data_IF_552415253809
#
_entry.id   IF_552415253809
#
_cell.length_a   1.000
_cell.length_b   1.000
_cell.length_c   1.000
_cell.angle_alpha   90.00
_cell.angle_beta   90.00
_cell.angle_gamma   90.00
#
_symmetry.space_group_name_H-M   'P 1'
#
loop_
_entity.id
_entity.type
_entity.pdbx_description
1 polymer ?
#
# COMPACT_ATOMS: atom_id res chain seq x y z
N UNK A 1 2.71 -62.35 18.16
CA UNK A 1 3.29 -61.77 17.68
C UNK A 1 2.76 -60.71 17.52
N UNK A 2 2.05 -60.06 18.55
CA UNK A 2 1.22 -59.04 18.60
C UNK A 2 1.57 -57.16 18.54
N UNK A 3 2.89 -57.25 19.07
CA UNK A 3 3.81 -56.03 19.58
C UNK A 3 4.63 -55.41 18.24
N UNK A 4 4.68 -55.49 17.13
CA UNK A 4 5.45 -54.73 16.20
C UNK A 4 3.95 -54.15 15.04
N UNK A 5 2.46 -54.37 15.59
CA UNK A 5 1.34 -53.26 15.18
C UNK A 5 1.29 -51.95 16.14
N UNK A 6 1.75 -52.27 17.61
CA UNK A 6 1.79 -51.22 18.37
C UNK A 6 2.87 -49.84 18.01
N UNK A 7 4.44 -50.48 17.54
CA UNK A 7 5.42 -49.51 17.30
C UNK A 7 5.13 -48.89 15.88
N UNK A 8 4.82 -49.64 15.11
CA UNK A 8 4.61 -49.23 13.39
C UNK A 8 2.99 -48.02 14.17
N UNK A 9 1.81 -48.39 14.69
CA UNK A 9 1.07 -47.45 15.04
C UNK A 9 1.65 -46.05 15.74
N UNK A 10 2.68 -45.87 16.13
CA UNK A 10 3.33 -44.96 17.26
C UNK A 10 3.96 -44.41 15.84
N UNK A 11 4.50 -45.32 15.26
CA UNK A 11 5.48 -44.28 14.28
C UNK A 11 4.69 -43.71 13.42
N UNK A 12 3.82 -44.48 12.39
CA UNK A 12 2.43 -43.98 12.00
C UNK A 12 2.01 -42.33 12.47
N UNK A 13 2.09 -42.29 13.49
CA UNK A 13 1.26 -41.09 14.28
C UNK A 13 2.64 -40.44 14.14
N UNK A 14 3.74 -40.44 14.32
CA UNK A 14 4.76 -39.49 14.74
C UNK A 14 5.00 -39.01 13.23
N UNK A 15 4.49 -39.66 11.89
CA UNK A 15 4.66 -39.28 10.74
C UNK A 15 4.02 -38.52 9.84
N UNK A 16 2.46 -38.43 10.53
CA UNK A 16 1.59 -37.79 10.58
C UNK A 16 1.69 -36.63 11.19
N UNK A 17 1.91 -36.16 12.14
CA UNK A 17 2.34 -35.43 13.07
C UNK A 17 3.42 -34.29 12.06
N UNK A 18 4.54 -34.97 11.62
CA UNK A 18 5.54 -34.55 10.75
C UNK A 18 5.19 -33.49 9.50
N UNK A 19 4.29 -34.44 8.54
CA UNK A 19 3.62 -33.99 7.76
C UNK A 19 2.64 -32.83 7.87
N UNK A 20 2.01 -32.87 9.19
CA UNK A 20 1.23 -31.15 9.59
C UNK A 20 2.62 -30.31 10.14
N UNK A 21 3.20 -30.63 10.53
CA UNK A 21 4.74 -30.12 10.38
C UNK A 21 5.25 -29.20 9.89
N UNK A 22 5.16 -30.26 8.53
CA UNK A 22 5.80 -29.62 7.36
C UNK A 22 4.29 -28.81 6.33
N UNK A 23 3.48 -29.56 6.41
CA UNK A 23 2.25 -27.93 6.04
C UNK A 23 2.49 -26.47 7.05
N UNK A 24 2.27 -26.41 7.81
CA UNK A 24 2.36 -25.65 9.15
C UNK A 24 3.92 -24.57 8.38
N UNK A 25 4.51 -25.19 7.85
CA UNK A 25 5.91 -24.49 7.86
C UNK A 25 5.83 -23.56 6.33
N UNK A 26 5.16 -24.97 5.44
CA UNK A 26 4.91 -24.15 4.18
C UNK A 26 4.23 -22.74 4.18
N UNK A 27 2.96 -22.78 4.43
CA UNK A 27 2.07 -22.08 4.56
C UNK A 27 2.86 -20.91 5.68
N UNK A 28 3.66 -20.63 6.34
CA UNK A 28 4.28 -19.45 7.01
C UNK A 28 5.23 -18.89 6.38
N UNK A 29 6.11 -19.75 5.53
CA UNK A 29 6.79 -19.04 4.25
C UNK A 29 6.28 -18.62 3.44
N UNK A 30 5.12 -19.28 2.89
CA UNK A 30 4.43 -18.26 1.90
C UNK A 30 3.63 -17.03 2.43
N UNK A 31 2.71 -16.92 3.73
CA UNK A 31 2.48 -15.87 4.39
C UNK A 31 3.87 -14.69 4.59
N UNK A 32 4.91 -15.34 4.37
CA UNK A 32 5.96 -14.23 4.64
C UNK A 32 6.25 -13.41 3.25
N UNK A 33 6.22 -14.33 2.21
CA UNK A 33 6.41 -13.61 1.09
C UNK A 33 5.40 -12.47 0.44
N UNK A 34 4.31 -13.01 0.69
CA UNK A 34 2.94 -12.38 0.73
C UNK A 34 3.15 -10.86 1.24
N UNK A 35 3.60 -11.18 2.20
CA UNK A 35 4.18 -9.74 3.18
C UNK A 35 5.22 -8.72 2.59
N UNK A 36 6.22 -9.40 1.71
CA UNK A 36 7.51 -8.83 1.02
C UNK A 36 7.03 -8.20 -0.14
N UNK A 37 6.00 -8.84 -1.00
CA UNK A 37 5.04 -8.39 -2.03
C UNK A 37 4.28 -7.58 -1.98
N UNK A 38 3.66 -7.13 -0.78
CA UNK A 38 2.76 -6.24 0.26
C UNK A 38 3.41 -4.89 0.19
N UNK A 39 4.49 -4.87 0.79
CA UNK A 39 5.38 -3.64 0.86
C UNK A 39 5.91 -2.94 -0.32
N UNK A 40 6.28 -3.57 -1.72
CA UNK A 40 7.04 -3.53 -2.64
C UNK A 40 5.58 -2.65 -3.62
N UNK A 41 4.24 -3.03 -3.36
CA UNK A 41 3.17 -3.19 -4.09
C UNK A 41 2.77 -1.48 -3.24
N UNK A 42 2.54 -1.42 -2.18
CA UNK A 42 2.38 -0.43 -1.31
C UNK A 42 3.55 0.95 -1.15
N UNK A 43 4.74 0.62 -1.45
CA UNK A 43 5.69 1.36 -1.61
C UNK A 43 5.25 2.49 -3.10
N UNK A 44 5.40 1.43 -4.39
CA UNK A 44 4.99 1.88 -5.92
C UNK A 44 3.52 2.90 -6.15
N UNK A 45 2.49 2.21 -5.11
CA UNK A 45 1.16 3.13 -4.69
C UNK A 45 1.10 4.38 -4.30
N UNK A 46 2.00 4.56 -2.87
CA UNK A 46 2.50 5.27 -2.47
C UNK A 46 3.04 6.51 -2.88
N UNK A 47 4.27 6.09 -3.77
CA UNK A 47 5.12 6.86 -4.50
C UNK A 47 4.43 7.84 -5.37
N UNK A 48 3.59 6.87 -6.33
CA UNK A 48 1.95 7.74 -6.98
C UNK A 48 1.93 8.53 -6.20
N UNK A 49 0.97 8.61 -5.26
CA UNK A 49 -0.17 9.36 -4.67
C UNK A 49 0.50 10.76 -4.27
N UNK A 50 1.75 10.83 -3.80
CA UNK A 50 2.69 11.48 -3.16
C UNK A 50 3.14 12.20 -4.83
N UNK A 51 3.29 11.37 -6.12
CA UNK A 51 3.57 12.36 -7.00
C UNK A 51 2.45 13.28 -7.74
N UNK A 52 0.81 12.84 -7.53
CA UNK A 52 -0.10 13.26 -7.88
C UNK A 52 -0.67 14.79 -6.72
N UNK A 53 -0.44 14.29 -5.38
CA UNK A 53 -0.36 15.32 -5.05
C UNK A 53 0.62 16.70 -5.29
N UNK A 54 1.80 15.81 -5.83
CA UNK A 54 3.21 16.98 -5.51
C UNK A 54 2.33 17.73 -6.86
N UNK A 55 1.54 17.12 -8.08
CA UNK A 55 0.95 18.05 -9.04
C UNK A 55 -0.15 18.68 -8.92
N UNK A 56 -1.12 18.44 -7.78
CA UNK A 56 -1.60 19.34 -7.34
C UNK A 56 -1.42 20.39 -6.56
N UNK A 57 -0.48 20.26 -6.12
CA UNK A 57 0.05 20.98 -5.23
C UNK A 57 0.94 22.50 -6.65
N UNK A 58 1.35 22.31 -7.25
CA UNK A 58 2.00 22.94 -8.02
C UNK A 58 1.19 23.69 -8.72
N UNK A 59 -0.20 23.06 -9.16
CA UNK A 59 -1.03 23.54 -9.96
C UNK A 59 -1.37 24.73 -8.73
N UNK A 60 -2.09 24.13 -7.69
CA UNK A 60 -2.35 25.50 -6.78
C UNK A 60 -1.05 26.60 -6.95
N UNK A 61 -0.12 26.40 -7.15
CA UNK A 61 0.78 27.64 -6.38
C UNK A 61 0.68 28.58 -8.27
N UNK A 62 0.76 28.13 -9.03
CA UNK A 62 0.53 28.81 -9.99
C UNK A 62 -0.77 29.40 -10.23
N UNK A 63 -1.95 28.69 -9.90
CA UNK A 63 -3.14 29.42 -9.58
C UNK A 63 -3.09 30.76 -8.61
N UNK A 64 -2.60 30.74 -7.52
CA UNK A 64 -1.88 31.71 -6.43
C UNK A 64 -1.03 32.92 -7.42
N UNK A 65 -0.50 32.35 -7.77
CA UNK A 65 0.69 33.44 -8.21
C UNK A 65 0.00 34.08 -9.37
N UNK A 66 -0.48 33.22 -10.45
CA UNK A 66 -1.36 34.46 -11.47
C UNK A 66 -2.63 34.91 -11.03
N UNK A 67 -3.42 34.29 -9.57
CA UNK A 67 -4.37 35.70 -9.19
C UNK A 67 -2.98 36.69 -8.56
N UNK A 68 -2.43 36.72 -7.93
CA UNK A 68 -1.15 37.37 -7.38
C UNK A 68 -0.89 38.68 -8.25
N UNK A 69 -0.23 38.16 -9.38
CA UNK A 69 0.01 39.07 -10.90
C UNK A 69 -1.05 39.64 -11.11
N UNK A 70 -2.13 39.38 -11.11
CA UNK A 70 -3.57 40.52 -11.48
C UNK A 70 -3.55 41.55 -10.69
N UNK A 71 -3.26 41.28 -9.50
CA UNK A 71 -3.80 42.62 -7.94
C UNK A 71 -2.49 43.59 -8.41
N UNK A 72 -1.60 43.24 -9.57
CA UNK A 72 -0.60 44.45 -9.74
C UNK A 72 -0.76 44.92 -11.06
N UNK A 73 -1.80 44.63 -12.25
CA UNK A 73 -2.21 44.76 -13.27
C UNK A 73 -2.57 46.87 -12.99
N UNK A 74 -1.77 47.42 -13.29
CA UNK A 74 -1.98 48.63 -13.46
C UNK A 74 -1.14 49.29 -14.89
N UNK A 75 -2.05 50.64 -15.72
CA UNK A 75 -1.84 51.05 -16.92
C UNK A 75 -0.47 51.07 -17.52
N UNK A 76 0.40 50.78 -16.99
CA UNK A 76 1.74 50.82 -17.01
C UNK A 76 2.91 49.67 -17.62
N UNK A 77 1.87 48.48 -17.01
CA UNK A 77 2.99 47.20 -16.52
C UNK A 77 1.93 45.99 -17.29
N UNK A 78 0.80 46.22 -17.87
CA UNK A 78 -0.49 45.24 -18.25
C UNK A 78 0.67 44.07 -19.28
N UNK A 79 1.49 44.53 -20.28
CA UNK A 79 1.56 43.92 -20.78
C UNK A 79 2.56 42.39 -20.68
N UNK A 80 3.50 43.60 -19.74
CA UNK A 80 5.10 42.40 -19.31
C UNK A 80 3.93 40.97 -18.46
N UNK A 81 3.09 41.89 -17.48
CA UNK A 81 1.80 40.98 -16.58
C UNK A 81 1.13 39.69 -17.23
N UNK A 82 0.64 40.19 -17.82
CA UNK A 82 0.05 39.02 -19.56
C UNK A 82 1.28 38.22 -20.10
N UNK A 83 2.55 38.65 -19.91
CA UNK A 83 3.29 37.95 -20.68
C UNK A 83 3.61 36.79 -19.32
N UNK A 84 3.73 37.10 -18.40
CA UNK A 84 4.03 36.39 -17.05
C UNK A 84 2.99 35.37 -16.73
N UNK A 85 1.52 35.68 -17.05
CA UNK A 85 0.56 34.67 -16.99
C UNK A 85 0.48 33.93 -17.54
N UNK A 86 0.58 33.89 -19.43
CA UNK A 86 1.04 33.14 -20.19
C UNK A 86 2.24 32.22 -20.19
N UNK A 87 3.40 32.88 -19.65
CA UNK A 87 4.71 31.63 -19.39
C UNK A 87 4.51 31.20 -17.81
N UNK A 88 3.28 31.18 -17.15
CA UNK A 88 3.08 30.38 -16.20
C UNK A 88 1.91 29.45 -16.67
N UNK A 89 0.98 29.44 -17.72
CA UNK A 89 -0.14 28.99 -18.14
C UNK A 89 0.62 27.79 -18.79
N UNK A 90 1.60 27.83 -20.00
CA UNK A 90 2.31 27.40 -20.38
C UNK A 90 3.16 25.89 -20.01
N UNK A 91 3.71 26.66 -18.71
CA UNK A 91 4.03 25.49 -17.53
C UNK A 91 3.20 25.00 -16.74
N UNK A 92 1.65 25.08 -16.68
CA UNK A 92 1.19 24.40 -15.46
C UNK A 92 0.16 23.38 -17.12
N UNK A 93 0.35 23.74 -18.12
CA UNK A 93 0.04 22.66 -19.32
C UNK A 93 0.65 21.28 -19.67
N UNK A 94 2.08 21.72 -18.97
CA UNK A 94 3.16 20.68 -18.91
C UNK A 94 2.18 19.71 -17.86
N UNK A 95 2.19 20.37 -16.33
CA UNK A 95 1.93 19.55 -14.99
C UNK A 95 1.13 19.41 -14.83
N UNK A 96 -0.20 19.87 -16.42
CA UNK A 96 -2.39 19.11 -16.13
C UNK A 96 -1.61 17.96 -17.08
N UNK A 97 -0.94 17.86 -18.14
CA UNK A 97 -0.36 16.47 -19.06
C UNK A 97 -0.08 15.62 -18.15
N UNK A 98 0.92 15.80 -17.03
CA UNK A 98 1.46 15.03 -16.67
C UNK A 98 0.43 13.99 -15.42
N UNK A 99 -0.25 14.86 -15.00
CA UNK A 99 -0.90 14.29 -13.66
C UNK A 99 -2.39 13.81 -14.50
N UNK A 100 -2.49 14.18 -16.11
CA UNK A 100 -3.43 13.14 -16.65
C UNK A 100 -3.02 12.18 -16.70
N UNK A 101 -1.33 11.39 -16.61
CA UNK A 101 -0.87 10.23 -17.18
C UNK A 101 -0.77 9.13 -16.17
N UNK A 102 -1.76 10.17 -14.77
CA UNK A 102 -1.43 9.23 -13.52
C UNK A 102 -2.88 8.44 -13.17
N UNK A 103 -2.78 7.48 -12.43
CA UNK A 103 -4.14 7.25 -12.22
C UNK A 103 -5.13 7.44 -11.12
N UNK A 104 -6.21 8.07 -12.13
CA UNK A 104 -6.97 9.22 -11.14
C UNK A 104 -8.21 8.23 -10.92
N UNK A 105 -8.68 8.07 -9.66
CA UNK A 105 -9.86 7.53 -9.14
C UNK A 105 -11.33 8.47 -9.53
N UNK A 106 -12.43 7.50 -9.79
CA UNK A 106 -13.40 8.33 -9.87
C UNK A 106 -13.60 9.81 -9.88
N UNK A 107 -13.79 9.53 -9.06
CA UNK A 107 -13.90 10.85 -8.07
C UNK A 107 -13.01 12.63 -8.40
N UNK A 108 -12.08 11.94 -8.50
CA UNK A 108 -10.99 12.26 -8.72
C UNK A 108 -11.22 12.97 -10.32
N UNK A 109 -11.20 12.16 -11.15
CA UNK A 109 -11.25 12.54 -12.77
C UNK A 109 -12.80 13.20 -12.64
N UNK A 110 -13.50 13.21 -11.83
CA UNK A 110 -14.75 14.38 -12.04
C UNK A 110 -14.53 15.44 -12.08
N UNK A 111 -13.96 15.70 -10.85
CA UNK A 111 -13.54 16.99 -10.08
C UNK A 111 -12.28 17.27 -11.00
N UNK A 112 -11.85 17.12 -11.26
CA UNK A 112 -10.65 17.27 -12.48
C UNK A 112 -10.71 17.72 -13.62
N UNK A 113 -11.67 16.80 -14.35
CA UNK A 113 -12.59 17.32 -15.54
C UNK A 113 -13.00 18.99 -15.71
N UNK A 114 -13.95 19.27 -14.52
CA UNK A 114 -14.36 20.07 -14.22
C UNK A 114 -13.84 21.01 -13.88
N UNK A 115 -12.49 21.22 -13.21
CA UNK A 115 -11.29 21.99 -13.16
C UNK A 115 -10.62 22.35 -14.31
N UNK A 116 -10.75 21.49 -15.37
CA UNK A 116 -10.31 22.28 -16.60
C UNK A 116 -11.19 22.82 -17.23
N UNK A 117 -12.18 22.78 -17.47
CA UNK A 117 -13.11 23.58 -17.94
C UNK A 117 -12.96 25.11 -17.60
N UNK A 118 -13.16 24.85 -15.87
CA UNK A 118 -13.00 26.19 -15.35
C UNK A 118 -11.28 26.78 -15.57
N UNK A 119 -10.49 26.14 -15.64
CA UNK A 119 -9.10 26.63 -16.15
C UNK A 119 -9.19 27.69 -17.68
N UNK A 120 -10.00 26.69 -18.42
CA UNK A 120 -9.86 26.88 -20.00
C UNK A 120 -10.43 28.37 -19.76
N UNK A 121 -11.85 28.36 -19.06
CA UNK A 121 -12.49 29.57 -19.17
C UNK A 121 -11.32 30.95 -18.44
N UNK A 122 -11.04 30.01 -17.13
CA UNK A 122 -10.15 31.47 -16.76
C UNK A 122 -9.33 32.15 -17.75
N UNK A 123 -8.27 31.13 -18.44
CA UNK A 123 -7.65 31.41 -19.37
C UNK A 123 -7.97 32.44 -20.85
N UNK A 124 -9.10 32.18 -20.94
CA UNK A 124 -10.31 33.41 -22.03
C UNK A 124 -10.10 34.88 -21.08
N UNK A 125 -10.34 34.57 -20.41
CA UNK A 125 -10.84 35.97 -19.60
C UNK A 125 -9.15 36.47 -19.00
N UNK A 126 -8.41 35.67 -18.62
CA UNK A 126 -6.44 36.38 -18.47
C UNK A 126 -6.33 37.21 -18.98
N UNK A 127 -6.60 37.09 -20.91
CA UNK A 127 -6.18 37.98 -21.85
C UNK A 127 -7.16 39.52 -21.69
N UNK A 128 -8.17 39.68 -21.54
CA UNK A 128 -8.77 40.91 -20.82
C UNK A 128 -8.97 40.75 -19.67
N UNK A 129 -8.31 41.21 -18.64
CA UNK A 129 -9.06 41.19 -17.02
C UNK A 129 -9.75 42.44 -16.42
N UNK A 130 -9.28 43.72 -16.75
CA UNK A 130 -10.04 44.89 -16.78
C UNK A 130 -11.32 44.90 -16.95
N UNK A 131 -11.85 44.27 -17.73
CA UNK A 131 -13.06 44.27 -18.25
C UNK A 131 -14.31 43.30 -17.02
N UNK A 132 -13.52 42.46 -16.71
CA UNK A 132 -13.90 41.16 -16.13
C UNK A 132 -13.24 40.57 -14.57
N UNK A 133 -13.11 41.50 -14.08
CA UNK A 133 -12.10 41.31 -12.57
C UNK A 133 -12.91 40.65 -11.46
N UNK A 134 -14.39 41.10 -11.06
CA UNK A 134 -15.26 39.99 -10.56
C UNK A 134 -15.29 38.31 -10.76
N UNK A 135 -15.37 38.43 -12.42
CA UNK A 135 -15.60 37.13 -12.70
C UNK A 135 -14.25 36.02 -12.64
N UNK A 136 -13.47 36.58 -12.86
CA UNK A 136 -11.73 36.35 -13.12
C UNK A 136 -11.50 35.50 -11.65
N UNK A 137 -11.85 37.28 -10.48
CA UNK A 137 -11.28 36.40 -8.97
C UNK A 137 -12.55 35.26 -8.61
N UNK A 138 -13.90 34.89 -8.82
CA UNK A 138 -14.63 33.98 -9.02
C UNK A 138 -14.19 32.73 -9.67
N UNK A 139 -13.85 32.73 -10.63
CA UNK A 139 -12.50 31.66 -11.13
C UNK A 139 -11.71 31.00 -10.83
N UNK A 140 -11.08 32.00 -10.21
CA UNK A 140 -9.89 31.37 -8.95
C UNK A 140 -9.92 31.38 -7.72
N UNK A 141 -10.85 31.50 -7.58
CA UNK A 141 -11.56 30.87 -6.18
C UNK A 141 -11.88 29.99 -6.37
N UNK A 142 -12.83 29.09 -7.54
CA UNK A 142 -13.28 27.85 -7.49
C UNK A 142 -12.12 26.94 -7.96
N UNK A 143 -10.79 27.44 -9.15
CA UNK A 143 -9.91 26.39 -9.68
C UNK A 143 -9.42 25.81 -8.03
N UNK A 144 -8.95 26.89 -7.15
CA UNK A 144 -8.43 26.41 -5.73
C UNK A 144 -9.04 25.41 -5.01
N UNK A 145 -10.29 26.19 -4.90
CA UNK A 145 -11.03 24.92 -4.21
C UNK A 145 -11.34 23.65 -4.75
N UNK A 146 -11.72 23.84 -6.00
CA UNK A 146 -11.31 22.50 -6.57
C UNK A 146 -9.73 21.58 -6.50
N UNK A 147 -9.06 22.35 -6.47
CA UNK A 147 -7.46 21.87 -6.27
C UNK A 147 -7.21 21.25 -5.18
N UNK A 148 -7.52 21.79 -3.88
CA UNK A 148 -7.96 21.63 -2.26
C UNK A 148 -9.04 20.28 -2.43
N UNK A 149 -10.01 20.05 -3.06
CA UNK A 149 -10.88 19.21 -2.80
C UNK A 149 -9.92 17.99 -3.50
N UNK A 150 -9.37 18.43 -4.17
CA UNK A 150 -8.23 17.21 -5.25
C UNK A 150 -7.11 16.41 -4.22
N UNK A 151 -6.84 17.44 -3.42
CA UNK A 151 -5.72 17.46 -2.61
C UNK A 151 -6.52 16.60 -1.11
N UNK A 152 -7.44 16.80 -0.90
CA UNK A 152 -8.16 16.04 0.40
C UNK A 152 -8.31 14.44 -0.04
N UNK A 153 -8.75 14.47 -1.10
CA UNK A 153 -9.00 12.84 -1.67
C UNK A 153 -7.69 12.26 -1.62
N UNK A 154 -6.40 13.17 -2.11
CA UNK A 154 -5.36 12.48 -1.47
C UNK A 154 -4.90 12.11 -0.36
N UNK A 155 -5.10 12.83 0.58
CA UNK A 155 -5.24 12.29 1.88
C UNK A 155 -6.23 11.26 2.41
N UNK A 156 -7.04 11.21 2.04
CA UNK A 156 -8.44 9.85 2.38
C UNK A 156 -7.62 8.69 1.86
N UNK A 157 -7.01 8.58 0.36
CA UNK A 157 -6.74 7.60 -0.23
C UNK A 157 -5.28 6.95 0.63
N UNK A 158 -4.61 8.57 0.56
CA UNK A 158 -3.27 8.09 1.88
C UNK A 158 -3.44 7.05 2.92
N UNK A 159 -4.51 7.77 3.43
CA UNK A 159 -4.87 7.06 4.83
C UNK A 159 -5.51 5.81 4.65
N UNK A 160 -6.26 5.40 4.05
CA UNK A 160 -6.80 3.92 3.46
C UNK A 160 -6.05 3.06 2.86
N UNK A 161 -4.98 3.18 2.39
CA UNK A 161 -3.62 2.72 1.85
C UNK A 161 -2.49 2.70 3.80
N UNK A 162 -2.52 3.67 4.35
CA UNK A 162 -2.10 3.58 5.62
C UNK A 162 -2.22 2.60 6.20
N UNK A 163 -3.45 2.69 6.66
CA UNK A 163 -4.67 1.79 7.48
C UNK A 163 -4.73 0.49 6.62
N UNK A 164 -5.14 -0.05 5.40
CA UNK A 164 -4.83 -1.00 4.90
C UNK A 164 -3.78 -1.85 5.31
N UNK A 165 -2.82 -1.12 4.47
CA UNK A 165 -1.16 -1.83 5.19
C UNK A 165 -1.03 -2.24 6.54
N UNK A 166 -1.45 -1.49 7.58
CA UNK A 166 -1.24 -1.90 8.91
C UNK A 166 -2.24 -2.50 9.37
N UNK A 167 -3.34 -2.76 8.97
CA UNK A 167 -4.38 -4.11 9.43
C UNK A 167 -3.81 -5.38 8.75
N UNK A 168 -3.28 -5.17 7.40
CA UNK A 168 -2.47 -6.68 7.40
C UNK A 168 -1.00 -7.35 7.53
N UNK A 169 -0.59 -6.24 8.25
CA UNK A 169 0.68 -6.82 8.93
C UNK A 169 0.41 -7.13 10.30
N UNK A 170 -0.79 -6.42 11.13
CA UNK A 170 -1.10 -6.64 11.75
C UNK A 170 -1.58 -7.94 12.49
N UNK A 171 -2.63 -8.47 11.64
CA UNK A 171 -3.46 -9.85 11.46
C UNK A 171 -2.36 -10.93 11.23
N UNK A 172 -1.39 -10.70 10.17
CA UNK A 172 -0.40 -11.50 9.96
C UNK A 172 0.40 -11.74 10.96
N UNK A 173 0.93 -10.62 11.92
CA UNK A 173 2.34 -10.79 12.75
C UNK A 173 1.15 -11.64 13.96
N UNK A 174 0.08 -11.61 14.19
CA UNK A 174 -0.66 -12.22 15.30
C UNK A 174 -1.06 -13.83 15.04
N UNK A 175 -1.44 -14.02 13.67
CA UNK A 175 -1.37 -15.08 13.32
C UNK A 175 -0.15 -15.99 13.38
N UNK A 176 0.93 -15.49 12.74
CA UNK A 176 2.77 -16.04 12.73
C UNK A 176 3.10 -16.56 14.28
N UNK A 177 2.24 -15.63 15.20
CA UNK A 177 2.82 -16.18 16.75
C UNK A 177 2.06 -17.13 17.11
N UNK A 178 1.03 -17.15 16.92
CA UNK A 178 0.10 -18.78 16.83
C UNK A 178 0.48 -19.68 16.81
N UNK A 179 1.00 -19.77 15.31
CA UNK A 179 1.46 -20.68 14.33
C UNK A 179 2.88 -20.72 15.18
N UNK A 180 3.68 -19.90 15.24
CA UNK A 180 5.16 -20.51 15.95
C UNK A 180 4.58 -21.71 17.67
N UNK A 181 3.69 -20.65 18.24
CA UNK A 181 3.33 -21.55 19.41
C UNK A 181 2.59 -22.85 19.06
N UNK A 182 2.24 -22.95 17.85
CA UNK A 182 1.44 -24.44 17.85
C UNK A 182 2.82 -25.14 17.18
N UNK A 183 3.76 -25.18 16.41
CA UNK A 183 5.03 -26.19 16.02
C UNK A 183 5.33 -26.18 17.42
N UNK A 184 6.20 -25.27 18.26
CA UNK A 184 6.72 -25.81 19.17
C UNK A 184 5.96 -26.61 19.81
N UNK A 185 4.50 -26.55 20.59
CA UNK A 185 3.89 -27.91 20.76
C UNK A 185 3.96 -28.90 20.19
N UNK A 186 3.74 -28.80 18.84
CA UNK A 186 3.57 -30.54 17.92
C UNK A 186 5.01 -31.00 17.82
N UNK A 187 6.15 -29.86 17.66
CA UNK A 187 7.44 -30.94 17.96
C UNK A 187 7.80 -31.29 18.85
N UNK A 188 7.47 -30.78 20.57
CA UNK A 188 7.74 -31.16 21.55
C UNK A 188 6.74 -32.68 21.80
N UNK A 189 5.41 -32.83 21.34
CA UNK A 189 5.09 -33.69 21.36
C UNK A 189 5.11 -35.01 20.08
N UNK A 190 5.88 -34.78 18.89
CA UNK A 190 6.66 -35.69 18.30
C UNK A 190 7.87 -36.13 18.50
N UNK A 191 8.68 -35.27 19.43
CA UNK A 191 9.64 -35.67 20.34
C UNK A 191 9.56 -36.57 21.38
N UNK A 192 8.65 -36.80 21.96
CA UNK A 192 8.26 -36.96 22.98
C UNK A 192 7.95 -38.44 22.63
N UNK A 193 7.05 -38.71 22.20
CA UNK A 193 6.67 -39.92 21.38
C UNK A 193 7.75 -40.97 20.55
N UNK A 194 8.64 -39.89 19.63
CA UNK A 194 9.71 -40.89 19.46
C UNK A 194 10.79 -40.95 20.35
N UNK A 195 10.85 -40.23 21.42
CA UNK A 195 12.14 -40.80 23.04
C UNK A 195 11.56 -41.99 23.83
N UNK A 196 10.23 -41.80 23.40
CA UNK A 196 9.42 -43.06 24.50
C UNK A 196 9.53 -44.34 23.56
N UNK A 197 9.22 -44.61 22.18
CA UNK A 197 9.73 -45.62 21.21
C UNK A 197 10.75 -46.07 20.67
N UNK A 198 12.05 -44.92 21.10
CA UNK A 198 13.65 -45.79 21.07
C UNK A 198 13.60 -46.22 22.42
N UNK A 199 13.31 -45.67 23.49
CA UNK A 199 13.84 -46.38 25.07
C UNK A 199 13.16 -48.00 25.24
N UNK A 200 11.45 -47.68 24.75
CA UNK A 200 11.13 -49.36 24.21
C UNK A 200 11.94 -50.39 23.36
N UNK A 201 12.39 -49.86 22.50
CA UNK A 201 12.93 -50.90 21.56
C UNK A 201 14.84 -51.61 22.11
N UNK A 202 15.23 -50.66 22.90
CA UNK A 202 16.31 -50.62 23.47
C UNK A 202 16.55 -51.82 24.85
N UNK A 203 15.53 -51.40 25.64
CA UNK A 203 15.21 -52.41 26.98
C UNK A 203 14.74 -53.69 25.85
N UNK A 204 13.98 -53.78 25.12
CA UNK A 204 13.65 -55.27 24.25
C UNK A 204 14.71 -55.49 23.44
N UNK A 205 15.49 -55.31 23.08
CA UNK A 205 16.90 -55.61 22.58
C UNK A 205 17.54 -56.31 24.03
N UNK A 206 17.78 -55.49 24.69
CA UNK A 206 18.40 -55.87 25.89
C UNK A 206 18.10 -57.39 26.51
N UNK A 207 17.03 -57.22 26.59
CA UNK A 207 16.16 -58.81 27.08
C UNK A 207 16.31 -60.02 26.18
N UNK A 208 16.12 -59.89 24.92
CA UNK A 208 16.59 -60.45 23.89
C UNK A 208 18.41 -61.11 24.31
N UNK A 209 18.78 -60.77 24.09
CA UNK A 209 20.80 -61.00 24.46
C UNK A 209 20.55 -60.99 25.63
N UNK A 210 19.77 -61.29 26.61
CA UNK A 210 20.11 -62.07 28.14
C UNK A 210 19.46 -63.59 28.37
N UNK A 211 18.86 -63.96 27.74
CA UNK A 211 18.43 -65.88 27.36
C UNK A 211 19.85 -66.24 27.48
N UNK A 212 19.53 -67.94 28.49
CA UNK A 212 20.52 -68.16 29.06
C UNK A 212 20.90 -68.83 27.81
N UNK A 213 22.01 -69.02 27.37
CA UNK A 213 22.31 -70.68 26.29
C UNK A 213 22.07 -71.61 27.00
N UNK A 214 20.98 -72.55 26.62
CA UNK A 214 20.45 -73.68 27.46
C UNK A 214 21.34 -74.49 26.10
#
# INVERSE_FOLDING_TARGET
>A
MHFSYFVQQKLKLASALAIILIIVLVNNRLQNNNLTELGETFGSVYKDRLLVENYIFKMANATHEKKYLLTQIDRRKDQAIKEEINSINQKMDSIISDYQKTYLTINENKIFKDYLKNNTRLRVLEQNPESQIFQLNDLYNRNVAMLTELSKIQMIEGEALYNNSQSIVTSNASISYLELGLLIILGLISQALIFNSKSLNNRLRKDQNNLPLN
#
